data_IF_877716020014
#
_entry.id   IF_877716020014
#
_cell.length_a   1.000
_cell.length_b   1.000
_cell.length_c   1.000
_cell.angle_alpha   90.00
_cell.angle_beta   90.00
_cell.angle_gamma   90.00
#
_symmetry.space_group_name_H-M   'P 1'
#
loop_
_entity.id
_entity.type
_entity.pdbx_description
1 polymer ?
#
# COMPACT_ATOMS: atom_id res chain seq x y z
N UNK A 1 16.86 22.04 -28.06
CA UNK A 1 16.48 20.87 -29.10
C UNK A 1 15.08 20.63 -28.27
N UNK A 2 13.67 20.63 -28.51
CA UNK A 2 12.34 20.68 -28.59
C UNK A 2 11.87 19.43 -27.51
N UNK A 3 11.07 19.56 -26.43
CA UNK A 3 10.70 17.96 -25.92
C UNK A 3 9.19 17.72 -26.34
N UNK A 4 9.10 18.01 -27.84
CA UNK A 4 7.84 17.68 -27.97
C UNK A 4 7.69 16.39 -28.66
N UNK A 5 8.71 15.78 -28.84
CA UNK A 5 9.01 14.09 -28.88
C UNK A 5 9.06 13.10 -27.73
N UNK A 6 8.91 14.10 -26.78
CA UNK A 6 8.82 13.17 -25.42
C UNK A 6 7.13 12.67 -25.24
N UNK A 7 6.61 13.72 -25.20
CA UNK A 7 5.23 13.79 -25.22
C UNK A 7 4.37 12.77 -26.15
N UNK A 8 4.70 12.78 -27.46
CA UNK A 8 4.51 12.03 -28.54
C UNK A 8 4.86 10.17 -28.25
N UNK A 9 5.92 10.14 -27.24
CA UNK A 9 6.18 8.95 -27.08
C UNK A 9 5.70 8.04 -26.04
N UNK A 10 5.12 8.97 -25.37
CA UNK A 10 4.42 8.37 -24.02
C UNK A 10 2.92 8.34 -24.53
N UNK A 11 1.97 9.15 -25.62
CA UNK A 11 1.39 8.70 -26.10
C UNK A 11 1.16 7.52 -27.15
N UNK A 12 2.05 7.30 -27.79
CA UNK A 12 2.73 6.00 -28.71
C UNK A 12 2.26 4.92 -27.09
N UNK A 13 2.89 4.86 -26.46
CA UNK A 13 2.90 3.78 -25.26
C UNK A 13 1.15 3.92 -24.36
N UNK A 14 0.72 4.89 -24.41
CA UNK A 14 -0.40 4.74 -23.57
C UNK A 14 -1.46 4.07 -25.49
N UNK A 15 -0.90 4.30 -26.70
CA UNK A 15 -2.27 3.78 -27.62
C UNK A 15 -1.64 1.92 -27.58
N UNK A 16 -0.81 1.67 -26.58
CA UNK A 16 -0.53 0.32 -26.83
C UNK A 16 -1.43 -0.60 -25.29
N UNK A 17 -1.95 0.35 -24.98
CA UNK A 17 -3.06 0.26 -24.02
C UNK A 17 -4.62 -0.29 -24.70
N UNK A 18 -4.52 -0.44 -25.93
CA UNK A 18 -5.69 -0.02 -26.55
C UNK A 18 -5.52 -1.98 -27.10
N UNK A 19 -4.74 -2.73 -26.77
CA UNK A 19 -4.34 -4.09 -27.43
C UNK A 19 -5.59 -4.75 -26.71
N UNK A 20 -5.85 -4.35 -25.30
CA UNK A 20 -6.82 -5.06 -24.42
C UNK A 20 -7.94 -5.23 -24.74
N UNK A 21 -8.83 -4.29 -26.02
CA UNK A 21 -9.52 -4.48 -26.65
C UNK A 21 -10.06 -5.84 -27.15
N UNK A 22 -9.16 -6.30 -27.43
CA UNK A 22 -8.87 -7.83 -28.32
C UNK A 22 -9.40 -8.94 -26.97
N UNK A 23 -8.75 -9.10 -25.93
CA UNK A 23 -8.53 -9.94 -25.18
C UNK A 23 -10.22 -10.77 -25.25
N UNK A 24 -10.83 -10.17 -25.50
CA UNK A 24 -12.48 -11.10 -25.12
C UNK A 24 -12.47 -11.83 -26.68
N UNK A 25 -12.25 -11.76 -27.33
CA UNK A 25 -12.14 -12.90 -28.38
C UNK A 25 -10.74 -14.00 -28.06
N UNK A 26 -10.47 -13.79 -27.35
CA UNK A 26 -9.42 -15.02 -26.53
C UNK A 26 -9.55 -15.61 -25.57
N UNK A 27 -11.04 -15.33 -25.36
CA UNK A 27 -11.60 -16.03 -23.94
C UNK A 27 -11.64 -17.61 -24.25
N UNK A 28 -11.99 -17.79 -25.11
CA UNK A 28 -12.03 -19.35 -25.42
C UNK A 28 -10.60 -20.03 -25.77
N UNK A 29 -9.11 -19.47 -25.44
CA UNK A 29 -8.69 -19.72 -25.68
C UNK A 29 -7.01 -18.68 -25.01
N UNK A 30 -7.29 -18.61 -23.99
CA UNK A 30 -6.04 -17.75 -23.53
C UNK A 30 -4.41 -17.84 -23.73
N UNK A 31 -4.73 -19.56 -23.79
CA UNK A 31 -3.01 -20.04 -24.08
C UNK A 31 -2.36 -19.22 -25.53
N UNK A 32 -3.30 -19.25 -26.50
CA UNK A 32 -3.23 -18.33 -27.44
C UNK A 32 -2.31 -17.19 -27.52
N UNK A 33 -3.41 -16.34 -26.44
CA UNK A 33 -2.75 -14.80 -25.88
C UNK A 33 -1.90 -14.95 -24.96
N UNK A 34 -1.53 -15.44 -24.10
CA UNK A 34 -0.25 -15.76 -23.34
C UNK A 34 1.07 -15.77 -24.55
N UNK A 35 0.79 -17.09 -25.26
CA UNK A 35 1.99 -17.29 -26.18
C UNK A 35 2.07 -16.61 -27.41
N UNK A 36 0.99 -14.94 -27.48
CA UNK A 36 1.50 -14.29 -28.45
C UNK A 36 2.33 -12.95 -27.80
N UNK A 37 1.97 -12.84 -26.27
CA UNK A 37 1.94 -11.98 -25.38
C UNK A 37 3.88 -12.08 -24.79
N UNK A 38 3.81 -13.52 -25.01
CA UNK A 38 5.40 -13.69 -24.45
C UNK A 38 6.59 -13.63 -26.05
N UNK A 39 5.80 -14.03 -27.32
CA UNK A 39 6.50 -14.07 -28.42
C UNK A 39 6.72 -12.49 -28.31
N UNK A 40 5.48 -11.41 -28.46
CA UNK A 40 6.10 -9.99 -28.50
C UNK A 40 7.45 -10.05 -27.67
N UNK A 41 6.94 -10.18 -26.71
CA UNK A 41 8.12 -9.40 -25.81
C UNK A 41 9.43 -9.82 -26.50
N UNK A 42 9.82 -11.26 -26.70
CA UNK A 42 10.68 -12.07 -27.34
C UNK A 42 11.38 -11.28 -28.49
N UNK A 43 9.95 -10.86 -29.37
CA UNK A 43 10.44 -10.09 -30.80
C UNK A 43 11.02 -8.56 -30.77
N UNK A 44 10.59 -7.98 -29.30
CA UNK A 44 10.87 -6.40 -29.29
C UNK A 44 12.44 -6.45 -28.50
N UNK A 45 12.57 -7.87 -27.67
CA UNK A 45 13.77 -8.09 -27.44
C UNK A 45 15.34 -7.99 -28.12
N UNK A 46 14.75 -8.15 -29.59
CA UNK A 46 15.39 -7.85 -30.58
C UNK A 46 15.83 -7.30 -31.73
N UNK A 47 15.14 -6.00 -31.21
CA UNK A 47 14.40 -4.80 -31.90
C UNK A 47 15.81 -3.85 -31.74
N UNK A 48 16.51 -3.35 -33.09
CA UNK A 48 17.70 -2.58 -33.43
C UNK A 48 17.07 -1.17 -32.61
N UNK A 49 18.05 -0.88 -31.39
CA UNK A 49 18.39 0.91 -31.13
C UNK A 49 18.72 1.61 -31.71
N UNK A 50 19.20 1.28 -33.19
CA UNK A 50 18.40 2.38 -34.44
C UNK A 50 17.95 2.74 -35.05
N UNK A 51 16.93 1.40 -35.07
CA UNK A 51 15.66 1.15 -36.06
C UNK A 51 14.67 2.42 -35.47
N UNK A 52 13.57 2.73 -36.82
CA UNK A 52 12.93 3.78 -36.62
C UNK A 52 11.59 2.74 -35.77
N UNK A 53 11.32 2.10 -35.34
CA UNK A 53 10.57 1.05 -34.58
C UNK A 53 11.09 1.59 -33.06
N UNK A 54 11.86 1.65 -32.91
CA UNK A 54 13.02 1.66 -31.30
C UNK A 54 12.52 3.47 -31.12
N UNK A 55 12.90 4.25 -32.05
CA UNK A 55 12.79 5.71 -32.25
C UNK A 55 11.30 5.85 -31.89
N UNK A 56 10.45 5.17 -32.04
CA UNK A 56 9.14 5.80 -31.98
C UNK A 56 8.77 5.53 -30.64
N UNK A 57 8.42 4.38 -29.87
CA UNK A 57 8.11 3.57 -28.95
C UNK A 57 9.57 3.79 -27.67
N UNK A 58 10.67 4.33 -27.90
CA UNK A 58 11.44 4.31 -26.54
C UNK A 58 11.61 4.91 -25.93
N UNK A 59 11.00 5.18 -24.85
CA UNK A 59 11.00 5.84 -23.41
C UNK A 59 12.40 6.58 -23.47
N UNK A 60 12.77 7.47 -22.40
CA UNK A 60 14.10 7.93 -21.60
C UNK A 60 14.41 6.78 -21.31
N UNK A 61 13.97 6.01 -20.49
CA UNK A 61 14.37 4.38 -19.44
C UNK A 61 15.03 3.93 -20.54
N UNK A 62 14.33 3.75 -22.02
CA UNK A 62 14.79 2.34 -22.97
C UNK A 62 15.92 3.10 -23.50
N UNK A 63 15.59 4.55 -23.95
CA UNK A 63 17.34 4.94 -24.69
C UNK A 63 18.32 4.92 -24.04
N UNK A 64 18.42 5.13 -22.78
CA UNK A 64 19.46 4.60 -21.67
C UNK A 64 20.00 3.21 -21.51
N UNK A 65 18.90 2.24 -21.90
CA UNK A 65 19.25 1.04 -21.82
C UNK A 65 19.73 0.65 -23.02
N UNK A 66 19.25 1.06 -24.36
CA UNK A 66 19.57 1.10 -25.53
C UNK A 66 18.24 -0.31 -26.09
N UNK A 67 17.35 -0.42 -24.97
CA UNK A 67 16.12 -1.39 -25.68
C UNK A 67 14.86 -0.91 -25.11
N UNK A 68 13.90 -1.32 -26.16
CA UNK A 68 12.43 -1.15 -25.74
C UNK A 68 12.09 -2.00 -24.01
N UNK A 69 13.22 -1.73 -22.56
CA UNK A 69 12.46 -2.65 -21.61
C UNK A 69 11.13 -2.26 -21.36
N UNK A 70 10.96 -0.81 -21.08
CA UNK A 70 9.15 -0.77 -21.05
C UNK A 70 8.45 -1.80 -21.87
N UNK A 71 8.16 -2.31 -22.80
CA UNK A 71 7.54 -3.02 -23.36
C UNK A 71 7.66 -3.99 -23.20
N UNK A 72 8.78 -4.56 -22.97
CA UNK A 72 9.25 -5.99 -23.21
C UNK A 72 8.82 -6.28 -21.65
N UNK A 73 8.95 -5.89 -20.68
CA UNK A 73 8.65 -6.02 -19.10
C UNK A 73 6.87 -5.63 -19.61
N UNK A 74 6.26 -5.03 -20.00
CA UNK A 74 4.72 -5.00 -19.97
C UNK A 74 3.98 -6.19 -20.20
N UNK A 75 4.91 -6.66 -22.00
CA UNK A 75 4.53 -7.35 -22.38
C UNK A 75 4.73 -8.95 -21.74
N UNK A 76 5.89 -9.35 -21.09
CA UNK A 76 6.33 -10.25 -20.57
C UNK A 76 5.41 -10.64 -18.99
N UNK A 77 5.36 -9.16 -18.20
CA UNK A 77 4.20 -9.63 -17.36
C UNK A 77 2.69 -9.71 -17.25
N UNK A 78 2.29 -9.14 -18.64
CA UNK A 78 0.89 -9.45 -19.04
C UNK A 78 1.04 -11.48 -19.59
N UNK A 79 1.60 -11.59 -20.38
CA UNK A 79 2.24 -12.79 -20.08
C UNK A 79 2.24 -14.19 -19.18
N UNK A 80 2.64 -13.52 -18.39
CA UNK A 80 2.85 -14.79 -16.83
C UNK A 80 1.38 -14.33 -16.17
N UNK A 81 0.87 -13.26 -16.42
CA UNK A 81 -0.46 -13.01 -15.65
C UNK A 81 -1.68 -14.35 -16.27
N UNK A 82 -1.54 -13.66 -17.48
CA UNK A 82 -2.26 -14.56 -18.35
C UNK A 82 -1.92 -16.23 -18.40
N UNK A 83 -0.37 -16.39 -17.91
CA UNK A 83 0.01 -17.96 -17.64
C UNK A 83 -1.27 -18.37 -16.66
N UNK A 84 -0.59 -17.59 -15.18
CA UNK A 84 -1.01 -17.52 -14.19
C UNK A 84 -2.35 -17.69 -14.42
N UNK A 85 -3.22 -17.09 -14.98
CA UNK A 85 -5.26 -17.26 -15.23
C UNK A 85 -4.98 -19.25 -16.04
N UNK A 86 -4.16 -19.39 -16.73
CA UNK A 86 -4.53 -21.00 -16.89
C UNK A 86 -4.07 -22.01 -16.26
N UNK A 87 -2.87 -21.89 -15.36
CA UNK A 87 -3.05 -22.71 -14.25
C UNK A 87 -3.85 -22.45 -13.04
N UNK A 88 -4.42 -21.55 -12.39
CA UNK A 88 -5.43 -21.90 -11.50
C UNK A 88 -6.89 -22.38 -12.31
N UNK A 89 -6.75 -22.34 -13.34
CA UNK A 89 -7.64 -22.84 -13.93
C UNK A 89 -9.28 -22.49 -14.43
N UNK A 90 -9.92 -23.19 -14.88
CA UNK A 90 -11.48 -22.96 -14.94
C UNK A 90 -12.41 -23.46 -13.64
N UNK A 91 -13.48 -22.79 -13.13
CA UNK A 91 -14.45 -23.37 -12.22
C UNK A 91 -15.39 -24.17 -13.06
N UNK A 92 -16.76 -25.02 -12.24
CA UNK A 92 -17.38 -25.34 -12.93
C UNK A 92 -18.39 -25.32 -14.28
N UNK A 93 -18.24 -23.65 -14.57
CA UNK A 93 -19.07 -23.10 -14.91
C UNK A 93 -18.46 -22.81 -16.13
N UNK A 94 -16.80 -23.33 -16.33
CA UNK A 94 -15.91 -22.76 -17.41
C UNK A 94 -15.63 -21.43 -17.68
N UNK A 95 -15.37 -21.07 -16.43
CA UNK A 95 -14.96 -19.04 -16.20
C UNK A 95 -13.62 -19.31 -15.39
N UNK A 96 -12.56 -18.86 -16.39
CA UNK A 96 -11.42 -18.81 -15.29
C UNK A 96 -11.91 -18.09 -14.21
N UNK A 97 -10.92 -18.18 -12.99
CA UNK A 97 -10.81 -18.52 -11.52
C UNK A 97 -9.98 -17.00 -11.34
N UNK A 98 -9.13 -16.83 -12.30
CA UNK A 98 -8.48 -15.40 -12.33
C UNK A 98 -8.64 -14.93 -14.17
N UNK A 99 -9.86 -13.97 -14.05
CA UNK A 99 -10.42 -13.95 -15.09
C UNK A 99 -9.81 -12.75 -16.05
N UNK A 100 -9.67 -12.68 -17.29
CA UNK A 100 -9.50 -12.07 -18.59
C UNK A 100 -9.72 -10.13 -18.47
N UNK A 101 -10.65 -9.81 -17.32
CA UNK A 101 -10.79 -8.67 -17.79
C UNK A 101 -10.22 -7.83 -16.74
N UNK A 102 -9.98 -8.35 -15.14
CA UNK A 102 -8.68 -8.36 -14.27
C UNK A 102 -7.37 -8.03 -15.22
N UNK A 103 -6.70 -8.91 -15.93
CA UNK A 103 -5.59 -8.73 -16.41
C UNK A 103 -5.70 -7.41 -17.32
N UNK A 104 -6.68 -7.17 -18.08
CA UNK A 104 -7.18 -6.28 -18.71
C UNK A 104 -7.09 -5.02 -18.47
N UNK A 105 -7.50 -4.76 -17.12
CA UNK A 105 -7.86 -3.61 -16.62
C UNK A 105 -6.63 -3.34 -15.76
N UNK A 106 -6.12 -4.25 -15.15
CA UNK A 106 -4.17 -3.93 -14.71
C UNK A 106 -3.55 -3.74 -16.09
N UNK A 107 -3.31 -3.98 -16.98
CA UNK A 107 -2.73 -3.61 -18.46
C UNK A 107 -3.23 -1.65 -18.83
N UNK A 108 -4.18 -1.93 -18.24
CA UNK A 108 -4.50 -0.20 -18.76
C UNK A 108 -4.34 0.82 -17.41
N UNK A 109 -4.69 -0.12 -16.50
CA UNK A 109 -3.84 0.98 -15.03
C UNK A 109 -2.37 1.14 -15.76
N UNK A 110 -1.08 0.54 -16.06
CA UNK A 110 -0.07 0.82 -16.60
C UNK A 110 -0.09 1.45 -17.53
N UNK A 111 -0.65 1.37 -18.37
CA UNK A 111 -0.33 1.76 -20.10
C UNK A 111 -1.09 3.53 -19.74
N UNK A 112 -2.15 4.01 -19.62
CA UNK A 112 -3.19 4.90 -19.42
C UNK A 112 -2.67 5.50 -17.92
N UNK A 113 -2.77 5.24 -17.12
CA UNK A 113 -2.48 5.34 -15.66
C UNK A 113 -1.42 6.31 -15.63
N UNK A 114 -0.32 5.35 -15.42
CA UNK A 114 1.29 5.40 -15.78
C UNK A 114 1.51 6.68 -16.30
N UNK A 115 1.43 6.57 -17.72
CA UNK A 115 1.06 6.82 -18.61
C UNK A 115 0.70 8.75 -19.54
N UNK A 116 -0.16 8.48 -18.92
CA UNK A 116 -1.07 9.78 -18.16
C UNK A 116 -0.24 10.68 -17.07
N UNK A 117 -0.31 9.99 -15.97
CA UNK A 117 0.66 10.36 -15.38
C UNK A 117 2.20 11.15 -15.39
N UNK A 118 3.29 10.29 -16.24
CA UNK A 118 4.26 10.56 -16.71
C UNK A 118 4.37 11.92 -17.69
N UNK A 119 3.32 11.98 -18.60
CA UNK A 119 3.63 13.58 -19.03
C UNK A 119 3.10 14.63 -18.57
N UNK A 120 2.29 14.29 -17.65
CA UNK A 120 1.93 15.67 -16.16
C UNK A 120 3.12 15.91 -15.58
N UNK A 121 4.17 14.75 -15.26
CA UNK A 121 5.39 14.59 -14.62
C UNK A 121 6.23 15.66 -15.48
N UNK A 122 6.76 15.26 -16.88
CA UNK A 122 7.49 15.98 -18.34
C UNK A 122 7.10 17.10 -18.27
N UNK A 123 5.97 18.13 -17.70
CA UNK A 123 5.45 18.71 -18.43
C UNK A 123 5.56 19.93 -16.78
N UNK A 124 5.57 19.60 -16.17
CA UNK A 124 5.79 20.05 -14.63
C UNK A 124 7.16 20.14 -14.34
N UNK A 125 8.27 19.00 -14.45
CA UNK A 125 9.78 18.86 -14.98
C UNK A 125 9.86 20.32 -15.71
N UNK A 126 9.61 20.67 -16.76
CA UNK A 126 10.01 21.72 -17.59
C UNK A 126 9.15 23.12 -17.42
N UNK A 127 8.55 23.31 -16.12
CA UNK A 127 8.09 24.55 -16.03
C UNK A 127 9.26 24.67 -14.71
N UNK A 128 10.04 23.74 -13.91
CA UNK A 128 10.89 24.15 -12.82
C UNK A 128 11.94 24.46 -13.72
N UNK A 129 12.49 24.12 -14.41
CA UNK A 129 13.72 24.51 -15.25
C UNK A 129 14.05 25.74 -15.42
N UNK A 130 13.03 26.55 -15.48
CA UNK A 130 12.98 28.11 -16.03
C UNK A 130 13.24 28.87 -14.75
N UNK A 131 13.26 27.90 -13.80
CA UNK A 131 13.70 28.33 -12.59
C UNK A 131 15.73 27.80 -12.00
N UNK A 132 16.21 28.58 -11.40
CA UNK A 132 17.47 28.58 -11.02
C UNK A 132 18.04 27.24 -9.76
N UNK A 133 17.48 26.14 -10.11
CA UNK A 133 17.50 24.84 -9.44
C UNK A 133 17.78 23.37 -10.24
N UNK A 134 19.17 23.18 -10.09
CA UNK A 134 19.92 21.81 -10.33
C UNK A 134 19.36 20.98 -9.45
N UNK A 135 18.24 20.66 -9.53
CA UNK A 135 18.18 19.28 -9.22
C UNK A 135 17.98 18.12 -9.65
N UNK A 136 18.44 16.91 -9.10
CA UNK A 136 18.92 15.50 -9.61
C UNK A 136 17.46 15.10 -10.43
N UNK A 137 18.31 14.05 -11.75
CA UNK A 137 17.32 13.38 -12.83
C UNK A 137 16.27 12.14 -11.90
N UNK A 138 16.25 12.25 -10.54
CA UNK A 138 15.41 11.04 -9.80
C UNK A 138 13.70 11.79 -10.19
N UNK A 139 12.89 10.79 -10.80
CA UNK A 139 12.01 11.14 -11.01
C UNK A 139 11.10 11.62 -9.12
N UNK A 140 10.67 12.82 -9.25
CA UNK A 140 10.06 13.01 -7.99
C UNK A 140 8.46 13.09 -8.26
N UNK A 141 8.07 12.33 -7.44
CA UNK A 141 6.73 11.91 -7.59
C UNK A 141 5.69 13.23 -7.01
N UNK A 142 5.30 13.54 -8.05
CA UNK A 142 4.29 14.68 -7.45
C UNK A 142 3.01 14.22 -7.13
N UNK A 143 2.13 14.75 -5.53
CA UNK A 143 0.65 14.44 -5.84
C UNK A 143 -0.08 14.33 -6.77
N UNK A 144 0.51 15.41 -7.19
CA UNK A 144 -0.69 15.91 -8.34
C UNK A 144 -0.65 14.58 -9.86
N UNK A 145 0.72 13.75 -9.90
CA UNK A 145 0.78 12.96 -10.94
C UNK A 145 0.29 11.58 -10.39
N UNK A 146 0.66 11.16 -8.78
CA UNK A 146 -0.46 10.19 -8.66
C UNK A 146 -1.84 10.44 -8.63
N UNK A 147 -2.28 11.66 -7.94
CA UNK A 147 -4.13 11.42 -8.62
C UNK A 147 -4.43 12.23 -9.71
N UNK A 148 -3.46 11.96 -10.52
CA UNK A 148 -3.86 12.16 -12.37
C UNK A 148 -4.04 10.33 -12.65
N UNK A 149 -2.81 9.74 -12.28
CA UNK A 149 -2.91 7.94 -12.36
C UNK A 149 -4.35 7.01 -11.63
N UNK A 150 -4.20 8.06 -10.26
CA UNK A 150 -5.52 7.54 -9.80
C UNK A 150 -6.62 7.52 -11.08
N UNK A 151 -7.40 9.19 -10.95
CA UNK A 151 -7.79 9.38 -11.63
C UNK A 151 -8.31 8.62 -13.09
N UNK A 152 -7.11 8.48 -13.76
CA UNK A 152 -7.30 8.44 -15.20
C UNK A 152 -7.55 6.74 -15.39
N UNK A 153 -6.22 5.91 -14.01
CA UNK A 153 -6.37 4.32 -14.40
C UNK A 153 -7.42 3.93 -14.03
N UNK A 154 -8.46 4.47 -12.89
CA UNK A 154 -9.87 3.92 -12.54
C UNK A 154 -10.39 4.07 -13.62
N UNK A 155 -11.04 5.23 -14.56
CA UNK A 155 -11.68 5.22 -15.63
C UNK A 155 -11.66 4.25 -16.80
N UNK A 156 -10.20 4.37 -17.35
CA UNK A 156 -10.08 3.31 -18.43
C UNK A 156 -9.82 2.16 -17.93
N UNK A 157 -9.63 1.77 -16.30
CA UNK A 157 -9.43 0.34 -16.08
C UNK A 157 -11.00 -0.12 -16.17
N UNK A 158 -12.13 0.69 -15.55
CA UNK A 158 -13.39 0.31 -15.48
C UNK A 158 -14.05 0.55 -16.89
N UNK A 159 -13.69 1.21 -17.43
CA UNK A 159 -13.88 1.04 -19.08
C UNK A 159 -13.59 -0.38 -19.75
N UNK A 160 -12.60 -1.05 -19.34
CA UNK A 160 -11.86 -1.92 -19.99
C UNK A 160 -12.47 -3.02 -19.53
N UNK A 161 -12.36 -2.95 -18.43
CA UNK A 161 -13.13 -4.03 -17.38
C UNK A 161 -14.47 -4.67 -17.73
N UNK A 162 -15.30 -3.28 -18.05
CA UNK A 162 -16.41 -3.35 -18.13
C UNK A 162 -16.74 -3.93 -19.74
N UNK A 163 -15.90 -3.52 -20.73
CA UNK A 163 -15.59 -4.46 -22.08
C UNK A 163 -15.70 -5.68 -22.00
N UNK A 164 -14.28 -5.86 -21.35
CA UNK A 164 -14.16 -7.54 -21.26
C UNK A 164 -15.13 -8.53 -20.34
N UNK A 165 -15.51 -7.77 -18.98
CA UNK A 165 -16.58 -8.65 -18.58
C UNK A 165 -17.44 -8.99 -19.32
N UNK A 166 -18.05 -7.70 -20.39
CA UNK A 166 -19.30 -7.55 -21.34
C UNK A 166 -19.42 -9.08 -22.12
N UNK A 167 -18.13 -9.26 -22.26
CA UNK A 167 -18.03 -10.27 -23.70
C UNK A 167 -17.59 -12.18 -22.60
N UNK A 168 -17.48 -11.97 -21.70
CA UNK A 168 -16.27 -13.01 -20.93
C UNK A 168 -17.38 -13.78 -19.81
N UNK A 169 -17.92 -12.56 -18.97
CA UNK A 169 -18.14 -12.81 -17.59
C UNK A 169 -19.11 -12.10 -17.39
N UNK A 170 -20.92 -11.96 -16.72
CA UNK A 170 -20.51 -10.89 -16.19
C UNK A 170 -20.41 -10.47 -15.23
N UNK A 171 -20.24 -9.57 -14.52
CA UNK A 171 -19.58 -8.43 -13.05
C UNK A 171 -20.71 -7.69 -13.01
N UNK A 172 -20.99 -7.52 -11.77
CA UNK A 172 -21.70 -6.18 -11.30
C UNK A 172 -20.96 -4.98 -11.00
N UNK A 173 -21.61 -4.43 -11.65
CA UNK A 173 -21.29 -2.71 -11.79
C UNK A 173 -20.53 -2.39 -10.54
N UNK A 174 -20.75 -2.22 -8.94
CA UNK A 174 -20.36 -2.13 -8.55
C UNK A 174 -18.96 -2.71 -8.28
N UNK A 175 -18.81 -3.73 -8.40
CA UNK A 175 -17.53 -5.03 -7.99
C UNK A 175 -16.34 -3.99 -9.40
N UNK A 176 -17.08 -3.78 -10.56
CA UNK A 176 -16.12 -3.39 -11.32
C UNK A 176 -15.37 -1.74 -10.75
N UNK A 177 -16.29 -1.42 -10.09
CA UNK A 177 -16.05 0.26 -10.04
C UNK A 177 -15.18 0.13 -9.01
N UNK A 178 -15.45 -0.87 -7.66
CA UNK A 178 -14.00 -1.26 -6.81
C UNK A 178 -12.93 -1.50 -6.85
N UNK A 179 -13.16 -2.72 -7.65
CA UNK A 179 -11.92 -3.37 -8.50
C UNK A 179 -11.37 -2.34 -9.31
N UNK A 180 -11.73 -1.55 -10.15
CA UNK A 180 -10.87 -0.52 -11.12
C UNK A 180 -10.37 0.44 -10.07
N UNK A 181 -11.09 1.09 -8.68
CA UNK A 181 -10.07 1.99 -7.80
C UNK A 181 -9.05 1.59 -7.05
N UNK A 182 -9.64 0.42 -6.50
CA UNK A 182 -8.33 -0.13 -5.77
C UNK A 182 -7.24 -1.08 -6.09
N UNK A 183 -7.19 -1.26 -7.69
CA UNK A 183 -6.65 -1.97 -8.74
C UNK A 183 -5.48 -0.64 -9.06
N UNK A 184 -6.35 0.85 -9.30
CA UNK A 184 -5.67 2.00 -9.44
C UNK A 184 -4.88 2.55 -8.33
N UNK A 185 -5.40 2.72 -7.28
CA UNK A 185 -5.27 3.01 -6.10
C UNK A 185 -3.36 1.91 -5.26
N UNK A 186 -3.45 0.87 -5.71
CA UNK A 186 -2.54 0.00 -5.47
C UNK A 186 -1.58 -0.28 -6.88
N UNK A 187 -1.98 0.48 -8.08
CA UNK A 187 -1.05 0.54 -9.10
C UNK A 187 -0.03 2.43 -8.65
N UNK A 188 -0.76 3.56 -8.21
CA UNK A 188 -0.51 4.43 -7.65
C UNK A 188 0.72 4.26 -6.92
N UNK A 189 0.48 3.55 -5.77
CA UNK A 189 0.90 3.41 -4.41
C UNK A 189 2.66 2.30 -4.90
N UNK A 190 2.25 1.68 -5.66
CA UNK A 190 3.28 0.80 -6.51
C UNK A 190 4.45 1.77 -7.03
N UNK A 191 4.10 2.50 -8.24
CA UNK A 191 4.54 3.87 -8.78
C UNK A 191 5.48 4.40 -7.80
N UNK A 192 4.66 4.81 -6.54
CA UNK A 192 5.39 6.01 -5.65
C UNK A 192 6.29 5.40 -4.92
N UNK A 193 6.63 4.12 -5.08
CA UNK A 193 7.72 3.36 -4.16
C UNK A 193 8.80 2.90 -5.01
N UNK A 194 8.22 2.19 -6.66
CA UNK A 194 9.32 1.37 -7.66
C UNK A 194 9.26 2.52 -8.31
N UNK A 195 11.16 3.15 -8.38
CA UNK A 195 12.03 4.14 -9.01
C UNK A 195 11.90 3.43 -10.77
N UNK A 196 12.37 2.33 -10.75
CA UNK A 196 12.90 1.54 -12.07
C UNK A 196 12.33 0.61 -12.41
N UNK A 197 11.60 0.15 -12.17
CA UNK A 197 10.66 -1.01 -12.32
C UNK A 197 9.11 -1.16 -12.58
N UNK A 198 8.45 0.16 -12.74
CA UNK A 198 7.31 0.18 -13.25
C UNK A 198 6.21 -0.73 -13.63
N UNK A 199 6.75 -0.90 -15.05
CA UNK A 199 6.21 -1.66 -16.07
C UNK A 199 5.98 -3.47 -15.30
N UNK A 200 6.79 -4.07 -14.46
CA UNK A 200 6.61 -4.66 -13.81
C UNK A 200 5.48 -4.97 -12.72
N UNK A 201 5.49 -4.17 -12.01
CA UNK A 201 5.58 -3.89 -10.21
C UNK A 201 3.91 -3.55 -10.52
N UNK A 202 3.52 -2.72 -11.05
CA UNK A 202 2.14 -1.99 -11.34
C UNK A 202 1.23 -2.86 -12.07
N UNK A 203 1.19 -3.33 -12.83
CA UNK A 203 0.25 -4.70 -13.53
C UNK A 203 0.35 -5.72 -12.49
N UNK A 204 1.34 -5.94 -12.12
CA UNK A 204 1.15 -7.27 -11.50
C UNK A 204 0.58 -7.28 -10.09
N UNK A 205 0.71 -6.03 -9.50
CA UNK A 205 0.08 -5.79 -8.19
C UNK A 205 -0.96 -5.43 -8.26
N UNK A 206 -1.19 -4.65 -9.55
CA UNK A 206 -2.54 -3.91 -8.97
C UNK A 206 -3.20 -5.48 -9.80
N UNK A 207 -3.51 -5.88 -10.34
CA UNK A 207 -3.98 -7.48 -10.58
C UNK A 207 -4.17 -8.68 -9.94
N UNK A 208 -3.34 -8.56 -8.86
CA UNK A 208 -3.37 -9.60 -7.89
C UNK A 208 -4.38 -9.03 -6.94
N UNK A 209 -3.91 -7.74 -6.40
CA UNK A 209 -5.08 -7.15 -5.54
C UNK A 209 -6.39 -7.34 -5.92
N UNK A 210 -6.70 -6.82 -7.31
CA UNK A 210 -7.87 -6.90 -7.94
C UNK A 210 -8.49 -8.38 -7.72
N UNK A 211 -7.53 -9.25 -8.39
CA UNK A 211 -7.65 -11.01 -8.03
C UNK A 211 -8.12 -11.36 -6.68
N UNK A 212 -7.16 -10.79 -6.06
CA UNK A 212 -7.75 -10.91 -4.40
C UNK A 212 -9.09 -10.73 -3.68
N UNK A 213 -9.60 -9.75 -3.97
CA UNK A 213 -10.84 -8.61 -3.61
C UNK A 213 -11.62 -9.35 -4.67
N UNK A 214 -11.84 -9.89 -6.20
CA UNK A 214 -12.75 -10.66 -7.09
C UNK A 214 -13.00 -11.97 -6.28
N UNK A 215 -12.25 -12.78 -5.72
CA UNK A 215 -12.13 -13.99 -5.03
C UNK A 215 -13.19 -14.30 -4.20
N UNK A 216 -13.17 -12.88 -3.12
CA UNK A 216 -13.54 -13.11 -2.21
C UNK A 216 -15.35 -12.51 -2.26
N UNK A 217 -15.47 -11.81 -3.55
CA UNK A 217 -16.84 -11.34 -4.07
C UNK A 217 -17.47 -10.24 -3.64
N UNK A 218 -16.54 -9.16 -3.02
CA UNK A 218 -16.83 -7.94 -2.81
C UNK A 218 -16.98 -6.97 -3.86
N UNK A 219 -18.74 -6.80 -3.36
CA UNK A 219 -19.53 -6.04 -4.11
C UNK A 219 -20.26 -5.07 -3.40
N UNK A 220 -19.92 -3.90 -3.20
CA UNK A 220 -20.21 -2.77 -2.38
C UNK A 220 -20.99 -1.47 -3.62
N UNK A 221 -22.15 -1.32 -3.12
CA UNK A 221 -22.80 -0.02 -3.28
C UNK A 221 -21.93 1.16 -3.67
N UNK A 222 -22.23 1.54 -5.23
CA UNK A 222 -21.29 2.74 -5.62
C UNK A 222 -20.68 3.78 -5.03
N UNK A 223 -22.17 4.60 -4.99
CA UNK A 223 -22.28 5.61 -3.99
C UNK A 223 -21.58 5.83 -2.93
N UNK A 224 -21.74 4.09 -1.97
CA UNK A 224 -21.08 4.31 -0.78
C UNK A 224 -19.50 4.30 -0.77
N UNK A 225 -19.03 3.66 -1.80
CA UNK A 225 -17.53 3.27 -2.27
C UNK A 225 -16.81 4.46 -2.30
N UNK A 226 -17.80 5.52 -3.35
CA UNK A 226 -17.04 6.59 -3.64
C UNK A 226 -17.05 7.95 -2.08
N UNK A 227 -17.81 7.14 -1.45
CA UNK A 227 -18.05 8.35 -0.23
C UNK A 227 -16.53 7.82 0.42
N UNK A 228 -16.64 6.47 0.64
CA UNK A 228 -15.50 6.26 1.73
C UNK A 228 -14.00 6.26 0.22
N UNK A 229 -13.88 6.22 -0.44
CA UNK A 229 -12.80 6.81 -1.67
C UNK A 229 -12.56 8.29 -1.03
N UNK A 230 -13.47 9.02 -1.39
CA UNK A 230 -13.31 10.53 -0.85
C UNK A 230 -12.38 10.72 0.60
N UNK A 231 -13.85 10.39 1.21
CA UNK A 231 -13.37 10.25 3.12
C UNK A 231 -11.46 10.26 3.06
N UNK A 232 -11.47 8.63 2.77
CA UNK A 232 -9.91 8.35 2.81
C UNK A 232 -9.03 9.30 2.34
N UNK A 233 -9.45 9.57 0.93
CA UNK A 233 -8.42 9.87 0.05
C UNK A 233 -8.18 11.43 0.77
N UNK A 234 -9.35 12.09 1.23
CA UNK A 234 -9.13 13.64 1.57
C UNK A 234 -8.47 13.73 3.21
N UNK A 235 -8.58 12.48 3.91
CA UNK A 235 -7.86 12.33 5.33
C UNK A 235 -6.25 12.24 4.52
N UNK A 236 -6.05 11.21 3.74
CA UNK A 236 -4.60 10.85 3.46
C UNK A 236 -3.86 12.55 3.22
N UNK A 237 -4.98 13.11 1.71
CA UNK A 237 -4.29 14.46 1.08
C UNK A 237 -3.78 15.67 2.42
N UNK A 238 -4.65 15.55 3.10
CA UNK A 238 -4.64 16.79 4.50
C UNK A 238 -3.25 16.42 5.48
N UNK A 239 -3.28 14.90 5.64
CA UNK A 239 -2.00 14.38 6.20
C UNK A 239 -0.61 14.70 5.36
N UNK A 240 -0.70 14.46 4.16
CA UNK A 240 -0.04 15.28 3.34
C UNK A 240 0.83 16.61 3.22
N UNK A 241 -0.50 17.20 3.60
CA UNK A 241 -0.33 18.92 2.96
C UNK A 241 0.01 19.43 4.73
N UNK A 242 -0.33 18.55 5.68
CA UNK A 242 0.20 18.92 7.11
C UNK A 242 1.55 18.47 6.71
N UNK A 243 2.81 18.12 6.28
CA UNK A 243 3.64 17.43 6.13
C UNK A 243 4.23 16.39 7.24
N UNK A 244 2.64 15.33 7.33
CA UNK A 244 2.91 14.18 8.47
C UNK A 244 3.73 13.13 7.55
N UNK A 245 3.03 13.17 6.57
CA UNK A 245 3.01 11.82 5.67
C UNK A 245 3.57 12.26 3.73
N UNK A 246 4.49 11.40 3.46
CA UNK A 246 4.70 11.49 1.86
C UNK A 246 3.80 10.86 1.17
N UNK A 247 3.69 10.99 -0.01
CA UNK A 247 2.75 10.61 -1.27
C UNK A 247 3.22 9.61 -1.10
N UNK A 248 3.61 8.29 -0.42
CA UNK A 248 3.31 7.25 -0.54
C UNK A 248 2.90 6.58 0.74
N UNK A 249 2.80 7.40 1.74
CA UNK A 249 2.14 7.57 3.23
C UNK A 249 0.50 8.23 2.76
N UNK A 250 -0.15 8.89 1.89
CA UNK A 250 -0.53 9.55 1.42
C UNK A 250 -2.13 8.03 0.60
N UNK A 251 -1.14 7.75 -0.42
CA UNK A 251 -1.87 6.59 -1.21
C UNK A 251 -1.74 5.67 -0.49
N UNK A 252 -1.00 4.94 0.40
CA UNK A 252 -0.90 3.82 1.88
C UNK A 252 -2.58 3.85 2.90
N UNK A 253 -2.10 5.05 3.17
CA UNK A 253 -3.53 5.43 4.04
C UNK A 253 -5.00 5.43 3.82
N UNK A 254 -4.93 5.92 2.22
CA UNK A 254 -6.13 5.92 1.56
C UNK A 254 -6.51 4.89 1.30
N UNK A 255 -5.51 3.61 0.59
CA UNK A 255 -5.77 2.23 0.60
C UNK A 255 -6.33 1.15 1.78
N UNK A 256 -5.65 1.52 2.70
CA UNK A 256 -5.86 1.16 4.10
C UNK A 256 -7.55 1.60 4.74
N UNK A 257 -7.85 2.96 4.54
CA UNK A 257 -9.03 3.40 5.03
C UNK A 257 -10.07 3.01 4.06
N UNK A 258 -10.05 2.72 2.58
CA UNK A 258 -10.99 2.18 1.70
C UNK A 258 -11.63 0.48 2.37
N UNK A 259 -10.23 -0.14 2.27
CA UNK A 259 -10.08 -1.73 2.37
C UNK A 259 -10.84 -2.03 3.65
N UNK A 260 -10.31 -1.44 4.82
CA UNK A 260 -10.81 -1.56 6.25
C UNK A 260 -12.11 -0.80 6.56
N UNK A 261 -13.22 0.31 6.01
CA UNK A 261 -13.96 0.74 5.99
C UNK A 261 -14.89 -0.19 5.50
N UNK A 262 -14.79 -0.84 3.92
CA UNK A 262 -15.41 -1.95 3.30
C UNK A 262 -14.91 -3.15 3.63
N UNK A 263 -14.15 -3.62 4.19
CA UNK A 263 -14.22 -4.37 5.06
C UNK A 263 -14.50 -5.25 6.26
N UNK A 264 -14.80 -4.10 6.98
CA UNK A 264 -15.33 -4.19 8.55
C UNK A 264 -16.79 -2.86 8.77
N UNK A 265 -15.80 -1.59 9.21
CA UNK A 265 -16.83 -0.52 9.48
C UNK A 265 -15.64 0.82 9.93
N UNK A 266 -16.43 1.99 9.66
CA UNK A 266 -15.70 3.24 9.64
C UNK A 266 -15.28 3.33 11.25
N UNK A 267 -15.63 2.72 12.07
CA UNK A 267 -15.03 2.79 13.25
C UNK A 267 -14.05 2.19 13.64
N UNK A 268 -13.68 0.79 12.80
CA UNK A 268 -12.47 0.38 13.08
C UNK A 268 -10.74 1.15 12.25
N UNK A 269 -11.31 2.23 11.13
CA UNK A 269 -10.66 3.12 10.43
C UNK A 269 -10.02 4.41 11.56
N UNK A 270 -11.23 4.67 12.45
CA UNK A 270 -11.36 5.58 13.28
C UNK A 270 -10.47 5.04 14.67
N UNK A 271 -10.25 4.09 14.77
CA UNK A 271 -8.94 3.63 16.01
C UNK A 271 -7.62 3.44 15.15
N UNK A 272 -7.45 3.12 14.41
CA UNK A 272 -6.21 3.24 13.30
C UNK A 272 -5.66 4.84 12.98
N UNK A 273 -7.21 5.74 12.94
CA UNK A 273 -6.55 6.97 12.27
C UNK A 273 -6.53 7.76 14.03
N UNK A 274 -6.64 7.63 14.89
CA UNK A 274 -6.09 7.68 16.64
C UNK A 274 -4.96 8.04 16.64
N UNK A 275 -4.59 6.41 16.06
CA UNK A 275 -3.16 6.06 16.08
C UNK A 275 -2.21 6.30 15.70
N UNK A 276 -2.38 7.15 14.34
CA UNK A 276 -1.87 7.75 13.49
C UNK A 276 -1.86 9.24 13.57
N UNK A 277 -2.49 9.84 14.02
CA UNK A 277 -2.93 10.94 14.66
C UNK A 277 -2.16 11.12 16.13
N UNK A 278 -2.28 10.38 16.85
CA UNK A 278 -1.53 10.07 18.28
C UNK A 278 0.07 10.12 18.00
N UNK A 279 0.02 9.02 16.86
CA UNK A 279 1.86 8.70 16.56
C UNK A 279 2.45 10.10 15.85
N UNK A 280 1.75 10.65 14.78
CA UNK A 280 2.17 12.30 14.37
C UNK A 280 2.47 13.37 15.18
N UNK A 281 1.74 13.35 16.53
CA UNK A 281 1.82 14.47 17.43
C UNK A 281 3.01 14.10 18.40
N UNK A 282 2.88 13.09 18.46
CA UNK A 282 4.52 12.58 19.58
C UNK A 282 5.74 12.46 18.50
N UNK A 283 5.48 11.95 17.62
CA UNK A 283 7.21 12.08 16.36
C UNK A 283 7.39 13.21 16.67
N UNK A 284 6.32 14.53 16.48
CA UNK A 284 7.48 15.55 16.76
C UNK A 284 7.71 16.84 18.23
N UNK A 285 6.70 16.02 19.22
CA UNK A 285 7.19 15.99 20.09
C UNK A 285 8.32 16.41 20.59
N UNK A 286 9.26 17.18 21.38
CA UNK A 286 10.72 17.47 21.14
C UNK A 286 11.27 17.56 20.16
N UNK A 287 10.67 17.74 19.08
CA UNK A 287 11.67 17.28 17.96
C UNK A 287 13.22 17.67 17.81
N UNK A 288 13.29 18.88 18.47
CA UNK A 288 14.65 19.76 18.30
C UNK A 288 15.50 18.85 19.48
N UNK A 289 14.62 18.42 20.49
CA UNK A 289 15.75 17.67 21.82
C UNK A 289 16.18 16.18 20.81
N UNK A 290 15.84 15.64 20.35
CA UNK A 290 16.28 14.55 19.62
C UNK A 290 17.24 14.38 18.54
N UNK A 291 16.73 15.65 18.05
CA UNK A 291 17.38 15.93 16.86
C UNK A 291 18.99 16.06 17.26
N UNK A 292 19.29 16.95 18.44
CA UNK A 292 20.16 17.62 18.70
C UNK A 292 21.03 15.99 19.67
N UNK A 293 20.53 14.84 19.90
CA UNK A 293 20.99 13.69 20.34
C UNK A 293 20.93 12.70 19.03
N UNK A 294 20.41 13.07 18.18
CA UNK A 294 20.92 12.03 16.99
C UNK A 294 19.77 10.97 16.95
N UNK A 295 18.88 10.95 17.56
CA UNK A 295 17.61 10.11 18.11
C UNK A 295 16.21 10.76 17.36
N UNK A 296 16.48 11.97 16.64
CA UNK A 296 15.20 12.37 16.19
C UNK A 296 14.64 11.43 14.44
N UNK A 297 13.37 11.20 14.85
CA UNK A 297 12.81 10.65 13.18
C UNK A 297 13.23 11.04 11.77
N UNK A 298 13.42 10.60 10.95
CA UNK A 298 14.16 10.96 9.86
C UNK A 298 12.97 11.79 9.29
N UNK A 299 13.71 12.82 7.56
CA UNK A 299 12.63 13.66 7.51
C UNK A 299 12.02 14.66 7.90
N UNK A 300 12.17 15.15 9.41
CA UNK A 300 11.75 15.83 10.11
C UNK A 300 10.09 14.97 10.67
N UNK A 301 10.22 14.04 11.16
CA UNK A 301 8.77 12.96 11.14
C UNK A 301 8.07 12.70 10.02
N UNK A 302 8.30 12.74 9.19
CA UNK A 302 7.32 12.48 7.89
C UNK A 302 7.57 11.15 7.56
N UNK A 303 6.33 10.68 7.62
CA UNK A 303 6.04 9.49 7.52
C UNK A 303 5.62 8.83 5.95
N UNK A 304 6.43 7.35 5.84
CA UNK A 304 6.41 7.13 4.33
C UNK A 304 5.71 5.73 4.46
N UNK A 305 5.29 4.71 3.40
CA UNK A 305 4.74 3.60 2.90
C UNK A 305 5.01 2.47 3.91
N UNK A 306 6.91 2.83 4.34
CA UNK A 306 7.04 1.47 5.29
C UNK A 306 6.71 1.49 6.59
N UNK A 307 6.24 2.87 7.47
CA UNK A 307 5.77 2.88 8.51
C UNK A 307 4.24 2.56 8.51
N UNK A 308 3.60 2.98 7.59
CA UNK A 308 2.17 2.68 7.17
C UNK A 308 2.08 1.15 7.30
N UNK A 309 2.37 0.42 6.42
CA UNK A 309 2.43 -0.95 6.49
C UNK A 309 2.92 -1.84 7.44
N UNK A 310 4.10 -1.32 8.21
CA UNK A 310 4.75 -2.13 9.24
C UNK A 310 3.81 -2.05 9.89
N UNK A 311 2.96 -1.08 10.65
CA UNK A 311 2.44 -0.58 11.79
C UNK A 311 0.41 -1.34 11.40
N UNK A 312 0.52 -1.41 10.31
CA UNK A 312 -0.96 -1.64 10.14
C UNK A 312 -1.16 -3.22 9.24
N UNK A 313 -0.59 -3.39 8.63
CA UNK A 313 -0.69 -4.80 7.58
C UNK A 313 -1.32 -5.91 8.55
N UNK A 314 -1.08 -5.92 9.96
CA UNK A 314 -2.11 -6.56 10.57
C UNK A 314 -3.17 -6.72 10.83
N UNK A 315 -3.86 -5.56 11.04
CA UNK A 315 -4.75 -4.71 11.40
C UNK A 315 -5.47 -4.91 10.35
N UNK A 316 -5.25 -4.42 8.84
CA UNK A 316 -5.52 -4.72 7.30
C UNK A 316 -6.06 -5.82 7.45
N UNK A 317 -5.13 -6.87 7.63
CA UNK A 317 -5.87 -8.34 7.30
C UNK A 317 -6.85 -8.91 8.08
N UNK A 318 -6.48 -8.48 9.55
CA UNK A 318 -7.67 -9.12 10.06
C UNK A 318 -9.47 -8.47 10.32
N UNK A 319 -9.21 -6.59 9.42
CA UNK A 319 -10.56 -6.19 8.96
C UNK A 319 -11.40 -7.31 7.87
N UNK A 320 -10.16 -7.47 7.01
CA UNK A 320 -10.83 -8.65 5.88
C UNK A 320 -11.30 -9.49 6.27
N UNK A 321 -10.04 -10.68 7.07
CA UNK A 321 -10.91 -11.58 7.44
C UNK A 321 -12.08 -10.98 8.20
N UNK A 322 -12.27 -10.19 8.75
CA UNK A 322 -13.45 -9.61 9.58
C UNK A 322 -14.50 -9.84 8.59
N UNK A 323 -14.57 -9.21 7.64
CA UNK A 323 -15.33 -9.27 6.22
C UNK A 323 -15.66 -10.39 5.80
N UNK A 324 -15.07 -11.50 5.59
CA UNK A 324 -15.12 -13.16 4.84
C UNK A 324 -15.61 -13.96 6.03
N UNK A 325 -14.93 -13.77 7.09
CA UNK A 325 -15.26 -14.31 8.65
C UNK A 325 -16.44 -13.63 9.68
N UNK A 326 -17.54 -13.41 9.43
CA UNK A 326 -17.89 -12.47 10.43
C UNK A 326 -18.54 -13.49 11.48
N UNK A 327 -18.49 -14.55 11.49
CA UNK A 327 -18.99 -15.96 12.27
C UNK A 327 -17.82 -15.61 13.61
N UNK A 328 -16.49 -15.20 13.72
CA UNK A 328 -15.22 -14.80 14.34
C UNK A 328 -15.65 -13.64 14.76
N UNK A 329 -16.14 -13.20 14.33
CA UNK A 329 -15.83 -11.34 14.35
C UNK A 329 -15.15 -10.73 15.78
N UNK A 330 -15.94 -11.12 16.80
CA UNK A 330 -15.33 -10.78 18.28
C UNK A 330 -14.00 -10.98 18.41
N UNK A 331 -13.85 -12.08 18.05
CA UNK A 331 -12.18 -12.36 18.53
C UNK A 331 -11.58 -11.87 17.15
N UNK A 332 -12.15 -11.67 16.12
CA UNK A 332 -11.29 -10.56 14.70
C UNK A 332 -11.21 -9.35 15.38
N UNK A 333 -12.24 -8.94 15.89
CA UNK A 333 -11.75 -7.39 16.62
C UNK A 333 -11.12 -7.60 17.69
N UNK A 334 -10.76 -8.08 18.36
CA UNK A 334 -10.01 -8.21 19.81
C UNK A 334 -8.63 -8.00 19.44
N UNK A 335 -8.46 -8.93 18.40
CA UNK A 335 -6.99 -8.95 17.37
C UNK A 335 -6.64 -7.60 16.99
N UNK A 336 -7.35 -7.05 16.18
CA UNK A 336 -7.45 -5.47 15.14
C UNK A 336 -6.94 -4.64 16.57
N UNK A 337 -8.12 -4.49 17.46
CA UNK A 337 -8.13 -3.55 18.08
C UNK A 337 -6.19 -3.90 19.06
N UNK A 338 -6.01 -4.84 19.45
CA UNK A 338 -4.16 -5.60 20.09
C UNK A 338 -3.60 -5.09 19.03
N UNK A 339 -3.69 -5.14 17.57
CA UNK A 339 -2.82 -4.87 16.55
C UNK A 339 -2.69 -3.29 16.91
N UNK A 340 -3.33 -2.51 16.69
CA UNK A 340 -3.54 -0.99 16.71
C UNK A 340 -2.83 -0.48 18.07
N UNK A 341 -3.55 -0.66 19.39
CA UNK A 341 -2.65 -0.70 20.77
C UNK A 341 -1.27 -0.93 20.42
N UNK A 342 -0.61 -2.26 20.02
CA UNK A 342 0.51 -2.32 20.23
C UNK A 342 1.44 -1.31 19.16
N UNK A 343 0.68 -0.80 18.11
CA UNK A 343 1.31 0.33 17.31
C UNK A 343 0.91 1.78 17.65
N UNK A 344 0.24 1.73 18.40
CA UNK A 344 0.36 3.17 19.49
C UNK A 344 0.76 3.22 20.76
N UNK A 345 0.91 2.17 21.63
CA UNK A 345 1.74 2.00 22.37
C UNK A 345 3.32 2.06 22.27
N UNK A 346 4.04 1.61 20.80
CA UNK A 346 5.05 1.15 20.48
C UNK A 346 5.34 2.53 20.29
N UNK A 347 4.99 3.37 19.49
CA UNK A 347 5.26 4.53 18.78
C UNK A 347 4.86 5.47 20.08
N UNK A 348 4.22 5.00 20.76
CA UNK A 348 4.38 6.63 22.28
C UNK A 348 6.02 6.41 23.07
N UNK A 349 5.48 4.67 23.12
CA UNK A 349 7.29 4.19 24.02
C UNK A 349 8.16 4.66 23.72
N UNK A 350 7.80 4.98 22.18
CA UNK A 350 9.70 5.01 21.54
C UNK A 350 9.84 7.10 21.60
N UNK A 351 8.88 7.47 21.08
CA UNK A 351 9.12 8.79 21.24
C UNK A 351 8.63 9.55 22.43
N UNK A 352 8.31 9.47 23.41
CA UNK A 352 8.36 9.58 24.90
C UNK A 352 9.29 9.14 25.74
N UNK A 353 9.61 8.12 25.42
CA UNK A 353 10.87 7.22 25.99
C UNK A 353 12.00 7.83 25.60
N UNK A 354 13.00 8.57 24.32
CA UNK A 354 13.43 8.66 24.15
C UNK A 354 13.94 10.49 24.97
N UNK A 355 13.00 10.76 25.18
CA UNK A 355 12.85 12.26 26.13
C UNK A 355 13.01 11.82 27.76
N UNK A 356 13.25 10.88 28.12
CA UNK A 356 13.75 10.42 29.06
C UNK A 356 15.13 11.08 29.38
N UNK A 357 15.32 11.51 30.97
CA UNK A 357 16.42 12.14 31.37
C UNK A 357 17.03 10.58 32.20
N UNK A 358 16.72 9.82 32.43
CA UNK A 358 17.72 9.15 33.01
C UNK A 358 18.11 7.73 32.38
N UNK A 359 18.83 6.95 32.70
CA UNK A 359 19.26 5.60 31.67
C UNK A 359 18.40 4.69 32.01
N UNK A 360 17.85 4.48 30.54
CA UNK A 360 17.18 3.13 30.19
C UNK A 360 17.87 1.87 30.36
N UNK A 361 16.89 0.94 30.40
CA UNK A 361 17.75 -0.83 30.49
C UNK A 361 17.40 -1.48 29.36
N UNK A 362 18.20 -2.16 29.03
CA UNK A 362 17.91 -3.28 28.25
C UNK A 362 17.06 -4.29 28.17
N UNK A 363 15.33 -4.50 28.02
CA UNK A 363 15.01 -5.11 28.32
C UNK A 363 15.40 -6.93 28.53
N UNK A 364 16.24 -7.46 28.15
CA UNK A 364 16.55 -9.06 27.66
C UNK A 364 17.80 -9.22 29.26
N UNK A 365 18.54 -8.37 29.86
CA UNK A 365 19.80 -7.86 30.47
C UNK A 365 19.33 -6.81 31.83
N UNK A 366 18.25 -6.23 31.92
CA UNK A 366 17.76 -5.01 32.53
C UNK A 366 19.57 -4.18 33.00
N UNK A 367 20.09 -4.64 32.08
CA UNK A 367 21.32 -3.31 32.68
C UNK A 367 21.13 -2.42 32.04
N UNK A 368 21.70 -0.87 32.55
CA UNK A 368 21.69 0.38 31.81
C UNK A 368 22.44 0.53 30.78
N UNK A 369 21.63 1.19 29.56
CA UNK A 369 22.27 1.70 28.24
C UNK A 369 21.89 3.18 28.22
N UNK A 370 22.32 3.53 26.34
CA UNK A 370 22.27 4.80 25.93
C UNK A 370 20.41 4.91 25.50
N UNK A 371 19.90 6.29 25.99
CA UNK A 371 18.57 6.49 25.27
C UNK A 371 18.71 6.54 23.77
N UNK A 372 17.68 5.96 23.09
CA UNK A 372 17.57 5.43 21.60
C UNK A 372 17.95 3.90 21.05
N UNK A 373 18.99 3.33 21.95
CA UNK A 373 19.07 1.77 21.96
C UNK A 373 18.02 1.24 21.26
N UNK A 374 17.96 0.58 20.44
CA UNK A 374 16.99 -0.44 20.05
C UNK A 374 16.56 -1.50 21.36
N UNK A 375 15.55 -1.75 21.71
CA UNK A 375 15.18 -2.93 23.01
C UNK A 375 15.52 -2.31 24.22
N UNK A 376 15.84 -0.60 24.21
CA UNK A 376 15.86 -0.44 25.56
C UNK A 376 14.67 0.12 26.08
N UNK A 377 14.46 -0.10 27.58
CA UNK A 377 12.88 0.27 28.11
C UNK A 377 13.55 1.16 29.21
N UNK A 378 12.35 2.22 28.91
CA UNK A 378 12.48 3.53 30.44
C UNK A 378 11.00 3.58 31.48
N UNK A 379 11.30 3.76 32.79
CA UNK A 379 9.78 3.72 33.10
C UNK A 379 9.25 4.89 32.48
N UNK A 380 9.19 6.12 31.85
CA UNK A 380 8.79 6.81 30.96
C UNK A 380 7.95 6.37 29.84
N UNK A 381 9.13 5.44 29.19
CA UNK A 381 8.50 4.64 27.91
C UNK A 381 7.20 3.69 27.97
N UNK A 382 7.34 2.68 29.11
CA UNK A 382 6.32 1.85 29.46
C UNK A 382 5.03 2.33 29.90
N UNK A 383 5.24 3.88 30.79
CA UNK A 383 4.33 4.06 31.37
C UNK A 383 3.84 5.02 29.65
N UNK A 384 4.35 5.47 28.93
CA UNK A 384 3.44 5.75 27.16
C UNK A 384 3.33 4.54 27.19
N UNK A 385 3.72 3.37 26.31
CA UNK A 385 2.99 2.21 26.56
C UNK A 385 1.65 1.57 26.82
N UNK A 386 1.96 2.00 27.98
CA UNK A 386 0.36 1.36 28.89
C UNK A 386 -0.74 2.48 28.16
N UNK A 387 -0.29 3.71 28.30
CA UNK A 387 -1.26 4.73 27.92
C UNK A 387 -1.54 4.74 26.80
N UNK A 388 -0.83 4.14 25.64
CA UNK A 388 -1.12 4.46 24.49
C UNK A 388 -2.05 3.65 23.70
N UNK A 389 -1.53 1.84 24.83
CA UNK A 389 -2.70 0.93 24.48
C UNK A 389 -4.16 1.61 25.50
N UNK A 390 -4.01 1.84 26.57
CA UNK A 390 -5.31 1.98 26.81
C UNK A 390 -6.08 3.02 26.01
N UNK A 391 -5.55 4.47 25.43
CA UNK A 391 -6.32 5.06 24.64
C UNK A 391 -7.37 4.52 23.45
N UNK A 392 -6.60 3.77 23.09
CA UNK A 392 -7.16 2.54 21.93
C UNK A 392 -7.87 1.87 22.50
N UNK A 393 -7.81 1.02 23.37
CA UNK A 393 -9.01 0.60 23.76
C UNK A 393 -9.97 1.03 24.43
N UNK A 394 -9.89 2.03 24.88
CA UNK A 394 -11.09 2.77 25.59
C UNK A 394 -12.08 3.79 24.43
N UNK A 395 -10.75 4.51 23.26
CA UNK A 395 -11.59 4.87 22.23
C UNK A 395 -12.63 3.63 21.24
N UNK A 396 -12.29 2.08 21.25
CA UNK A 396 -13.08 0.84 21.01
C UNK A 396 -14.41 1.27 21.40
N UNK A 397 -14.20 1.04 23.01
CA UNK A 397 -15.37 1.01 23.46
C UNK A 397 -16.13 1.94 23.46
N UNK A 398 -16.07 3.44 23.01
CA UNK A 398 -17.03 4.30 22.68
C UNK A 398 -17.48 3.95 21.23
N UNK A 399 -16.44 3.64 20.37
CA UNK A 399 -16.48 3.08 18.89
C UNK A 399 -17.79 2.48 18.56
N UNK A 400 -17.41 1.24 19.06
CA UNK A 400 -17.81 0.04 18.65
C UNK A 400 -18.54 -0.76 20.66
N UNK A 401 -19.84 -1.72 20.46
CA UNK A 401 -20.37 -1.93 21.60
C UNK A 401 -19.58 -3.09 22.01
N UNK A 402 -18.42 -2.86 22.64
CA UNK A 402 -17.96 -3.98 23.79
C UNK A 402 -17.52 -3.67 24.70
N UNK A 403 -17.78 -4.95 25.93
CA UNK A 403 -17.49 -4.73 27.21
C UNK A 403 -16.19 -4.37 27.35
N UNK A 404 -16.10 -3.86 29.35
CA UNK A 404 -15.08 -3.27 29.81
C UNK A 404 -14.01 -4.56 30.03
N UNK A 405 -13.81 -5.69 30.01
CA UNK A 405 -13.67 -6.86 30.06
C UNK A 405 -12.45 -6.76 28.59
N UNK A 406 -13.48 -6.58 27.63
CA UNK A 406 -12.48 -6.28 26.58
C UNK A 406 -11.33 -5.08 26.57
N UNK A 407 -12.06 -4.28 27.30
CA UNK A 407 -10.76 -2.72 27.30
C UNK A 407 -9.20 -3.65 27.85
N UNK A 408 -9.94 -4.57 28.72
CA UNK A 408 -9.06 -4.65 29.54
C UNK A 408 -7.84 -6.00 29.06
N UNK A 409 -8.55 -6.51 28.61
CA UNK A 409 -7.83 -7.46 27.13
C UNK A 409 -6.90 -6.93 26.29
N UNK A 410 -7.77 -5.83 25.50
CA UNK A 410 -6.85 -5.16 24.55
C UNK A 410 -6.05 -4.36 25.11
N UNK A 411 -6.13 -3.68 26.33
CA UNK A 411 -4.91 -2.78 26.60
C UNK A 411 -3.76 -4.00 26.82
N UNK A 412 -3.58 -4.94 27.89
CA UNK A 412 -2.90 -6.28 28.13
C UNK A 412 -1.93 -5.93 26.67
N UNK A 413 -2.82 -6.85 25.97
CA UNK A 413 -2.61 -7.34 24.63
C UNK A 413 -1.72 -6.51 23.81
N UNK A 414 -2.07 -5.25 24.18
CA UNK A 414 -1.15 -4.30 23.14
C UNK A 414 -0.17 -3.68 24.06
N UNK A 415 -0.08 -3.62 25.51
CA UNK A 415 1.36 -3.60 25.81
C UNK A 415 2.46 -4.19 26.15
N UNK A 416 1.70 -5.83 26.19
CA UNK A 416 2.62 -7.02 25.74
C UNK A 416 3.30 -6.76 24.34
N UNK A 417 2.49 -6.65 23.50
CA UNK A 417 2.95 -6.46 22.18
C UNK A 417 4.00 -5.39 21.74
N UNK A 418 4.03 -4.62 22.33
CA UNK A 418 5.48 -3.36 22.62
C UNK A 418 6.43 -3.76 23.30
N UNK A 419 6.18 -4.82 24.24
CA UNK A 419 7.15 -4.85 24.99
C UNK A 419 7.96 -6.37 24.07
N UNK A 420 7.33 -6.94 23.32
CA UNK A 420 7.53 -7.85 22.49
C UNK A 420 8.08 -6.96 21.44
N UNK A 421 8.51 -6.23 20.90
CA UNK A 421 9.04 -4.92 19.84
C UNK A 421 10.41 -5.25 20.34
N UNK A 422 10.35 -4.49 21.41
CA UNK A 422 11.30 -4.26 22.57
C UNK A 422 12.20 -5.52 22.93
N UNK A 423 12.21 -6.69 22.95
CA UNK A 423 12.55 -8.04 22.89
C UNK A 423 13.11 -8.29 21.64
N UNK A 424 12.68 -8.19 20.70
CA UNK A 424 12.75 -8.29 19.20
C UNK A 424 13.53 -6.85 18.80
N UNK A 425 13.76 -5.75 18.97
CA UNK A 425 14.74 -4.36 19.07
C UNK A 425 16.20 -5.49 19.56
N UNK A 426 16.31 -5.66 20.69
CA UNK A 426 17.15 -6.04 21.55
C UNK A 426 18.32 -7.54 21.05
N UNK A 427 16.78 -8.71 20.09
CA UNK A 427 17.67 -9.68 20.08
C UNK A 427 17.69 -9.77 18.18
N UNK A 428 17.05 -9.46 17.72
CA UNK A 428 16.88 -9.63 16.21
C UNK A 428 17.46 -8.13 15.36
N UNK A 429 16.80 -6.88 15.91
CA UNK A 429 17.31 -5.49 15.07
C UNK A 429 18.60 -5.29 15.37
N UNK A 430 18.58 -5.07 16.54
CA UNK A 430 20.97 -4.78 16.75
C UNK A 430 21.67 -5.69 16.17
N UNK A 431 21.15 -7.24 15.84
CA UNK A 431 22.01 -7.90 14.97
C UNK A 431 21.89 -7.85 13.50
N UNK A 432 20.79 -6.94 12.89
CA UNK A 432 20.91 -6.85 11.40
C UNK A 432 19.87 -7.83 11.22
N UNK A 433 19.33 -8.49 11.36
CA UNK A 433 17.85 -9.91 10.92
C UNK A 433 17.13 -9.27 10.83
N UNK A 434 16.36 -8.24 11.73
CA UNK A 434 15.22 -7.54 11.33
C UNK A 434 15.29 -5.75 11.07
N UNK A 435 14.19 -5.27 10.27
CA UNK A 435 14.61 -3.96 10.06
C UNK A 435 13.74 -3.00 11.05
N UNK A 436 13.57 -2.08 11.64
CA UNK A 436 12.85 -1.32 11.79
C UNK A 436 11.20 -1.66 12.17
N UNK A 437 10.62 -1.70 10.57
CA UNK A 437 9.50 -1.66 10.01
C UNK A 437 9.23 -3.76 10.30
N UNK A 438 10.42 -4.32 9.97
CA UNK A 438 10.21 -5.67 10.55
C UNK A 438 9.44 -6.25 11.81
N UNK A 439 10.43 -5.77 13.13
CA UNK A 439 10.03 -5.43 14.10
C UNK A 439 8.42 -4.82 14.42
N UNK A 440 8.57 -3.93 14.08
CA UNK A 440 6.95 -3.14 14.16
C UNK A 440 5.93 -4.23 13.40
N UNK A 441 6.04 -4.66 11.98
CA UNK A 441 4.98 -5.49 12.02
C UNK A 441 4.72 -6.83 13.25
N UNK A 442 6.33 -6.95 13.31
CA UNK A 442 6.23 -8.35 14.18
C UNK A 442 5.34 -8.25 15.62
N UNK A 443 5.67 -7.13 16.29
CA UNK A 443 5.37 -6.79 17.41
C UNK A 443 3.48 -6.37 17.16
N UNK A 444 3.06 -5.89 15.91
CA UNK A 444 1.59 -5.52 16.19
C UNK A 444 0.79 -6.99 15.28
N UNK A 445 1.83 -7.78 14.59
CA UNK A 445 1.00 -9.45 15.02
C UNK A 445 0.85 -10.13 16.02
N UNK A 446 1.72 -9.70 16.97
CA UNK A 446 2.31 -10.07 18.35
C UNK A 446 1.12 -9.87 19.20
N UNK A 447 0.52 -8.75 19.48
CA UNK A 447 -0.21 -7.71 20.11
C UNK A 447 -1.84 -8.30 19.85
N UNK A 448 -1.90 -8.73 18.39
CA UNK A 448 -3.41 -9.01 17.62
C UNK A 448 -3.57 -10.72 18.34
N UNK A 449 -2.38 -11.58 18.32
CA UNK A 449 -2.59 -12.97 18.73
C UNK A 449 -2.84 -12.52 20.23
N UNK A 450 -2.29 -12.24 20.91
CA UNK A 450 -2.49 -11.93 22.38
C UNK A 450 -3.57 -11.57 22.85
N UNK A 451 -4.04 -10.83 22.20
CA UNK A 451 -5.37 -9.88 22.64
C UNK A 451 -6.59 -11.16 22.27
N UNK A 452 -6.75 -11.89 21.04
CA UNK A 452 -7.17 -12.43 20.60
C UNK A 452 -6.99 -14.16 21.35
N UNK A 453 -6.31 -14.39 21.45
CA UNK A 453 -6.31 -15.62 22.67
C UNK A 453 -6.88 -15.07 24.00
N UNK A 454 -6.33 -13.99 24.66
CA UNK A 454 -6.76 -13.79 25.91
C UNK A 454 -8.09 -13.26 25.85
N UNK A 455 -8.68 -12.94 25.09
CA UNK A 455 -10.16 -12.78 24.44
C UNK A 455 -10.84 -14.15 24.32
N UNK A 456 -9.91 -15.10 23.93
CA UNK A 456 -10.77 -16.96 23.85
C UNK A 456 -10.79 -17.72 25.22
N UNK A 457 -9.92 -16.90 25.50
CA UNK A 457 -9.85 -17.71 26.63
C UNK A 457 -10.50 -17.47 28.26
N UNK A 458 -11.09 -16.08 27.86
CA UNK A 458 -11.37 -15.07 29.43
C UNK A 458 -12.76 -14.65 28.89
N UNK A 459 -13.36 -14.40 27.63
CA UNK A 459 -14.38 -14.69 26.79
C UNK A 459 -14.98 -15.57 25.94
#
# INVERSE_FOLDING_TARGET
MMPTKEYEKQINYILLGLLVLFFPFFNTNIFLLALLFFIAAIILSFVPADSQFFRFFARESDRKAGKLVSMIQLFLTTGFLLAISLVIGVDIAGVYKFPLFIIGSAFVITTFGDGIADIIHIIEKEKKKTGDDKQSNLKFYSAKSSIIFLISGSIFALFIGGWISGFTLYVPVGMLIFLSVIGTLTGALLESMTKDEDNIVIPFGSAMVMWLFYMFGYNVDAFYLMKVLVFSFVLGYLSYRAHVADVSAMLSATLLGVVIIISSDVNWFFMLLAFFLLGSVFTRYKYNFKLARGIAEGKGGVRGYKNVFSNSLAGLTLAIAYGIFPWHGQVLLAAYMGSVATACGDTLASEIGETYKGEPRMITTFKKTKPGTDGAVSILGEGAAFFGALVIALLAFILVPIDLSLVLIVTAGGFIGTNIDSLLGATLQQKGYLTNNGVNLAATISGAIVSGLLYYVFL
#
